data_IF_750752395431
#
_entry.id   IF_750752395431
#
_cell.length_a   1.000
_cell.length_b   1.000
_cell.length_c   1.000
_cell.angle_alpha   90.00
_cell.angle_beta   90.00
_cell.angle_gamma   90.00
#
_symmetry.space_group_name_H-M   'P 1'
#
loop_
_entity.id
_entity.type
_entity.pdbx_description
1 polymer ?
#
# COMPACT_ATOMS: atom_id res chain seq x y z
N UNK A 1 8.50 -5.98 -5.23
CA UNK A 1 7.01 -5.98 -5.32
C UNK A 1 6.90 -6.61 -7.51
N UNK A 2 6.38 -7.30 -7.71
CA UNK A 2 6.00 -7.23 -9.15
C UNK A 2 4.87 -6.79 -9.78
N UNK A 3 4.07 -6.31 -9.33
CA UNK A 3 2.84 -5.63 -9.62
C UNK A 3 2.09 -4.61 -8.47
N UNK A 4 1.41 -3.64 -9.40
CA UNK A 4 0.55 -2.58 -8.41
C UNK A 4 -0.57 -2.13 -9.14
N UNK A 5 -1.54 -2.65 -8.95
CA UNK A 5 -3.04 -2.11 -9.12
C UNK A 5 -3.67 -1.64 -8.15
N UNK A 6 -5.05 -1.03 -8.35
CA UNK A 6 -5.91 -0.10 -7.48
C UNK A 6 -7.21 -0.55 -7.73
N UNK A 7 -8.30 0.13 -6.76
CA UNK A 7 -9.60 -0.44 -7.07
C UNK A 7 -10.28 0.11 -5.95
N UNK A 8 -11.89 0.52 -6.54
CA UNK A 8 -11.90 1.36 -5.65
C UNK A 8 -13.44 0.47 -4.88
N UNK A 9 -13.49 1.01 -3.47
CA UNK A 9 -14.68 -0.24 -2.97
C UNK A 9 -15.31 0.75 -1.99
N UNK A 10 -16.97 1.40 -2.72
CA UNK A 10 -16.97 2.34 -1.45
C UNK A 10 -16.53 3.69 -1.71
N UNK A 11 -16.38 4.00 0.25
CA UNK A 11 -15.28 5.31 -0.03
C UNK A 11 -13.89 4.85 -0.12
N UNK A 12 -13.30 3.74 -0.23
CA UNK A 12 -12.26 3.29 -0.06
C UNK A 12 -11.36 2.66 -1.42
N UNK A 13 -10.17 3.70 -1.13
CA UNK A 13 -9.18 3.19 -2.67
C UNK A 13 -8.37 2.21 -1.98
N UNK A 14 -8.21 0.31 -3.05
CA UNK A 14 -7.12 -0.33 -2.35
C UNK A 14 -6.19 -0.25 -3.27
N UNK A 15 -5.20 -0.16 -2.62
CA UNK A 15 -3.67 -0.48 -3.39
C UNK A 15 -3.94 -1.96 -3.27
N UNK A 16 -3.82 -3.24 -4.42
CA UNK A 16 -3.08 -4.68 -4.56
C UNK A 16 -1.38 -4.10 -4.99
N UNK A 17 -0.72 -4.52 -3.89
CA UNK A 17 0.40 -5.28 -4.44
C UNK A 17 1.28 -6.49 -4.33
N UNK A 18 1.63 -7.09 -5.56
CA UNK A 18 2.23 -8.46 -5.63
C UNK A 18 3.14 -8.19 -5.52
N UNK A 19 4.11 -9.36 -4.74
CA UNK A 19 5.39 -9.30 -4.55
C UNK A 19 5.87 -11.12 -4.56
N UNK A 20 7.20 -10.95 -4.89
CA UNK A 20 8.17 -12.49 -5.02
C UNK A 20 8.37 -12.25 -3.45
N UNK A 21 8.16 -13.61 -3.03
CA UNK A 21 9.14 -14.11 -1.52
C UNK A 21 9.73 -15.43 -1.86
N UNK A 22 10.75 -15.89 -2.68
CA UNK A 22 11.47 -17.08 -2.60
C UNK A 22 12.00 -17.44 -1.42
N UNK A 23 12.24 -16.05 -0.43
CA UNK A 23 12.89 -17.08 0.89
C UNK A 23 11.64 -16.66 2.00
N UNK A 24 10.27 -16.64 1.95
CA UNK A 24 9.36 -16.75 2.64
C UNK A 24 9.18 -16.02 3.75
N UNK A 25 10.53 -14.81 3.55
CA UNK A 25 10.69 -13.65 4.97
C UNK A 25 10.02 -12.52 4.66
N UNK A 26 9.33 -12.10 3.24
CA UNK A 26 8.39 -11.30 3.39
C UNK A 26 7.66 -10.65 5.05
N UNK A 27 7.49 -9.50 5.60
CA UNK A 27 7.41 -9.46 6.31
C UNK A 27 6.18 -8.11 6.66
N UNK A 28 5.93 -7.25 5.62
CA UNK A 28 5.26 -6.35 5.88
C UNK A 28 5.63 -5.26 4.79
N UNK A 29 4.17 -4.10 4.92
CA UNK A 29 4.17 -3.42 3.77
C UNK A 29 4.07 -1.76 4.63
N UNK A 30 5.40 -1.07 4.07
CA UNK A 30 5.30 0.63 3.76
C UNK A 30 4.78 1.44 2.76
N UNK A 31 4.18 2.46 3.29
CA UNK A 31 4.10 3.49 2.26
C UNK A 31 4.42 5.12 3.02
N UNK A 32 4.98 5.81 1.75
CA UNK A 32 4.66 7.47 2.34
C UNK A 32 4.24 8.65 1.19
N UNK A 33 3.76 9.71 1.81
CA UNK A 33 3.45 10.25 0.56
C UNK A 33 4.83 10.60 -0.18
N UNK A 34 4.41 11.29 -1.45
CA UNK A 34 5.39 11.21 -2.39
C UNK A 34 5.30 12.24 -3.67
N UNK A 35 5.93 13.15 -4.01
CA UNK A 35 5.72 14.46 -4.94
C UNK A 35 5.42 15.61 -4.02
N UNK A 36 5.38 15.71 -2.53
CA UNK A 36 4.83 17.02 -1.73
C UNK A 36 3.77 16.68 -1.38
N UNK A 37 3.22 15.27 -1.16
CA UNK A 37 2.08 14.92 -0.49
C UNK A 37 2.30 14.89 0.88
N UNK A 38 1.40 15.02 1.87
CA UNK A 38 1.51 15.47 3.17
C UNK A 38 0.88 14.17 3.89
N UNK A 39 1.05 12.85 3.11
CA UNK A 39 0.65 11.63 3.77
C UNK A 39 1.52 10.98 4.62
N UNK A 40 0.98 10.66 5.82
CA UNK A 40 2.71 10.02 6.69
C UNK A 40 2.76 8.94 6.41
N UNK A 41 4.31 9.06 6.74
CA UNK A 41 5.08 7.63 6.48
C UNK A 41 4.13 6.64 7.26
N UNK A 42 4.07 5.54 6.69
CA UNK A 42 3.42 4.06 8.02
C UNK A 42 3.96 2.99 7.21
N UNK A 43 4.22 1.72 8.63
CA UNK A 43 4.43 0.83 8.20
C UNK A 43 3.72 -0.58 9.00
N UNK A 44 3.11 -1.44 7.89
CA UNK A 44 2.30 -2.57 8.73
C UNK A 44 2.97 -3.80 8.51
N UNK A 45 2.63 -4.68 9.55
CA UNK A 45 3.80 -5.85 9.16
C UNK A 45 1.71 -6.57 8.99
N UNK A 46 2.20 -7.37 8.04
CA UNK A 46 1.13 -8.73 7.65
C UNK A 46 0.01 -9.45 8.54
N UNK A 47 1.11 -9.64 9.85
CA UNK A 47 -0.30 -10.04 10.63
C UNK A 47 -0.61 -8.92 11.42
N UNK A 48 -0.59 -7.38 11.33
CA UNK A 48 -1.86 -6.62 11.86
C UNK A 48 -2.94 -7.03 11.68
N UNK A 49 -4.09 -7.32 12.56
CA UNK A 49 -5.28 -7.47 12.38
C UNK A 49 -6.32 -5.77 11.98
N UNK A 50 -5.72 -4.68 11.62
CA UNK A 50 -5.73 -3.92 10.70
C UNK A 50 -5.15 -3.63 9.31
N UNK A 51 -4.61 -4.44 9.34
CA UNK A 51 -4.35 -4.42 7.78
C UNK A 51 -5.43 -5.28 6.75
N UNK A 52 -5.77 -4.54 5.72
CA UNK A 52 -6.88 -4.93 4.80
C UNK A 52 -7.19 -6.78 4.70
N UNK A 53 -6.35 -7.06 3.13
CA UNK A 53 -6.49 -8.41 3.17
C UNK A 53 -5.22 -8.78 2.68
N UNK A 54 -4.81 -9.90 3.20
CA UNK A 54 -3.47 -10.67 3.07
C UNK A 54 -3.19 -12.12 2.73
N UNK A 55 -2.78 -12.36 1.29
CA UNK A 55 -2.76 -13.52 0.68
C UNK A 55 -1.61 -13.90 0.34
N UNK A 56 -0.99 -15.07 0.12
CA UNK A 56 0.57 -15.28 -0.08
C UNK A 56 0.39 -14.13 -2.03
N UNK A 57 1.41 -13.82 -1.80
CA UNK A 57 2.58 -13.06 -2.81
C UNK A 57 1.61 -12.14 -2.62
N UNK A 58 0.43 -11.53 -2.17
CA UNK A 58 -0.16 -10.55 -2.58
C UNK A 58 -1.07 -9.75 -1.22
N UNK A 59 -1.18 -8.32 -1.19
CA UNK A 59 -1.65 -7.67 -0.40
C UNK A 59 -2.61 -6.48 -0.80
N UNK A 60 -3.73 -6.42 -0.43
CA UNK A 60 -4.54 -5.11 -0.84
C UNK A 60 -4.62 -4.19 0.99
N UNK A 61 -4.16 -2.72 0.59
CA UNK A 61 -4.14 -1.93 1.60
C UNK A 61 -5.20 -0.91 1.50
N UNK A 62 -6.28 -0.70 2.22
CA UNK A 62 -7.20 0.33 1.97
C UNK A 62 -6.97 1.73 2.26
N UNK A 63 -7.02 2.77 1.54
CA UNK A 63 -6.83 4.21 1.84
C UNK A 63 -7.94 4.79 1.85
N UNK A 64 -8.69 5.55 2.74
CA UNK A 64 -9.86 6.58 2.96
C UNK A 64 -9.33 8.01 1.86
N UNK A 65 -9.77 8.42 1.04
CA UNK A 65 -9.78 9.12 -0.06
C UNK A 65 -11.14 9.88 0.23
N UNK A 66 -11.95 9.84 0.89
CA UNK A 66 -13.49 10.11 0.93
C UNK A 66 -14.03 10.29 -0.12
N UNK A 67 -13.99 8.94 -1.09
CA UNK A 67 -14.60 9.09 -2.49
C UNK A 67 -15.94 9.10 -2.10
N UNK A 68 -16.75 10.03 -3.24
CA UNK A 68 -18.26 10.60 -3.64
C UNK A 68 -18.24 11.43 -2.66
N UNK A 69 -17.43 12.46 -1.70
CA UNK A 69 -17.31 13.37 -0.77
C UNK A 69 -17.19 14.54 -2.04
N UNK A 70 -17.92 16.22 -2.04
CA UNK A 70 -17.44 17.06 -2.60
C UNK A 70 -15.77 17.38 -2.53
N UNK A 71 -15.21 17.32 -1.28
CA UNK A 71 -13.70 17.23 -1.20
C UNK A 71 -12.99 16.01 -1.09
N UNK A 72 -13.45 15.37 -1.78
CA UNK A 72 -12.11 13.69 -2.21
C UNK A 72 -11.13 14.15 -2.33
N UNK A 73 -9.92 13.38 -1.68
CA UNK A 73 -8.50 13.38 -1.50
C UNK A 73 -8.16 12.53 -2.67
N UNK A 74 -6.52 13.45 -3.25
CA UNK A 74 -5.95 12.33 -3.88
C UNK A 74 -4.87 12.59 -3.51
N UNK A 75 -3.91 11.44 -3.74
CA UNK A 75 -2.36 12.10 -3.13
C UNK A 75 -1.62 10.93 -4.10
N UNK A 76 0.07 11.11 -4.22
CA UNK A 76 0.91 10.28 -4.97
C UNK A 76 1.45 9.57 -3.64
N UNK A 77 1.44 8.50 -3.20
CA UNK A 77 1.93 7.70 -2.27
C UNK A 77 3.16 6.49 -3.04
N UNK A 78 4.06 6.58 -2.16
CA UNK A 78 5.35 5.75 -2.63
C UNK A 78 5.36 4.16 -1.44
N UNK A 79 4.87 3.41 -2.15
CA UNK A 79 5.26 1.62 -1.85
C UNK A 79 6.24 0.72 -1.42
N UNK A 80 6.33 0.15 -0.47
CA UNK A 80 7.18 -0.92 -0.44
C UNK A 80 7.11 -2.44 0.52
N UNK A 81 8.11 -3.44 0.10
CA UNK A 81 7.56 -4.68 0.57
C UNK A 81 9.00 -4.76 1.97
N UNK A 82 8.67 -4.73 2.88
CA UNK A 82 10.02 -5.00 3.52
C UNK A 82 9.87 -6.82 4.16
N UNK A 83 11.37 -7.34 4.36
CA UNK A 83 11.00 -8.21 5.10
C UNK A 83 11.77 -8.06 6.56
N UNK A 84 12.08 -9.21 6.96
CA UNK A 84 12.64 -9.51 8.90
C UNK A 84 14.02 -9.04 8.74
N UNK A 85 14.69 -9.14 7.75
CA UNK A 85 16.20 -8.21 8.12
C UNK A 85 15.98 -6.93 8.05
N UNK A 86 14.91 -6.45 7.99
CA UNK A 86 14.41 -5.07 7.26
C UNK A 86 15.07 -4.39 5.70
N UNK A 87 15.39 -5.12 5.30
CA UNK A 87 15.25 -4.91 3.46
C UNK A 87 14.27 -4.47 3.36
N UNK A 88 14.26 -3.50 2.19
CA UNK A 88 13.41 -2.76 1.69
C UNK A 88 13.03 -3.62 0.04
N UNK A 89 11.92 -3.62 -0.30
CA UNK A 89 12.10 -4.22 -2.27
C UNK A 89 12.32 -2.49 -2.61
N UNK A 90 12.09 -2.70 -3.90
CA UNK A 90 12.24 -1.51 -5.10
C UNK A 90 10.92 -0.67 -4.65
N UNK A 91 10.81 0.60 -4.47
CA UNK A 91 9.59 0.93 -4.37
C UNK A 91 8.82 1.77 -5.93
N UNK A 92 7.89 1.78 -5.27
CA UNK A 92 6.93 2.38 -6.70
C UNK A 92 6.16 3.40 -6.35
N UNK A 93 5.79 4.54 -6.94
CA UNK A 93 4.53 5.58 -6.82
C UNK A 93 3.55 5.31 -7.75
N UNK A 94 2.80 5.38 -6.71
CA UNK A 94 1.46 5.65 -7.15
C UNK A 94 0.44 6.49 -6.91
N UNK A 95 -0.40 7.37 -8.17
CA UNK A 95 -1.21 8.78 -7.97
C UNK A 95 -2.55 8.03 -7.38
N UNK A 96 -3.15 7.68 -6.26
CA UNK A 96 -4.12 7.69 -5.65
C UNK A 96 -5.45 8.76 -5.88
N UNK A 97 -6.44 8.22 -6.56
CA UNK A 97 -8.03 9.16 -6.86
C UNK A 97 -8.83 8.49 -7.33
N UNK A 98 -10.01 8.94 -6.28
CA UNK A 98 -11.17 8.34 -6.66
C UNK A 98 -11.81 7.91 -8.38
#
# INVERSE_FOLDING_TARGET
MTGVTRYTEGVLVYISVSYGDGDGDAQGFGFRGANGSSWAEESHPFSSPSFGRVSPGRVDYPFNLACGQPNQYESDIEFWIYDSGGRLSKSVIEHLAC
#
